data_IF_682000403283
#
_entry.id   IF_682000403283
#
_cell.length_a   1.000
_cell.length_b   1.000
_cell.length_c   1.000
_cell.angle_alpha   90.00
_cell.angle_beta   90.00
_cell.angle_gamma   90.00
#
_symmetry.space_group_name_H-M   'P 1'
#
loop_
_entity.id
_entity.type
_entity.pdbx_description
1 polymer ?
#
# COMPACT_ATOMS: atom_id res chain seq x y z
N UNK A 1 -3.76 -13.43 38.81
CA UNK A 1 -3.30 -12.08 38.23
C UNK A 1 -2.18 -12.24 37.42
N UNK A 2 -2.02 -12.20 35.86
CA UNK A 2 -0.64 -12.15 35.08
C UNK A 2 0.52 -11.76 36.10
N UNK A 3 1.57 -11.91 36.66
CA UNK A 3 2.52 -10.95 37.05
C UNK A 3 3.06 -10.46 35.71
N UNK A 4 3.65 -9.27 35.94
CA UNK A 4 4.57 -8.71 35.18
C UNK A 4 6.31 -8.90 35.85
N UNK A 5 7.29 -9.15 35.05
CA UNK A 5 8.54 -9.34 35.07
C UNK A 5 8.97 -8.86 34.31
N UNK A 6 9.69 -7.40 34.49
CA UNK A 6 10.11 -6.12 33.32
C UNK A 6 11.35 -7.19 32.80
N UNK A 7 12.18 -8.27 33.13
CA UNK A 7 13.14 -9.38 32.30
C UNK A 7 12.17 -9.66 31.43
N UNK A 8 11.66 -10.13 31.28
CA UNK A 8 10.61 -11.14 30.44
C UNK A 8 10.00 -10.40 28.90
N UNK A 9 11.11 -10.97 27.92
CA UNK A 9 9.93 -10.26 26.99
C UNK A 9 8.77 -10.38 26.33
N UNK A 10 7.94 -9.67 26.13
CA UNK A 10 6.51 -9.39 25.48
C UNK A 10 6.25 -10.65 24.45
N UNK A 11 7.24 -10.80 23.56
CA UNK A 11 7.21 -11.36 22.30
C UNK A 11 7.75 -12.97 21.98
N UNK A 12 8.40 -13.07 23.04
CA UNK A 12 8.81 -14.60 22.71
C UNK A 12 9.63 -14.92 24.87
N UNK A 13 10.10 -16.29 24.79
CA UNK A 13 10.76 -16.66 25.52
C UNK A 13 11.75 -16.22 26.17
N UNK A 14 11.94 -14.89 25.38
CA UNK A 14 13.50 -14.48 26.41
C UNK A 14 13.55 -13.57 27.42
N UNK A 15 14.59 -13.89 28.74
CA UNK A 15 14.51 -13.19 29.77
C UNK A 15 15.93 -12.84 29.51
N UNK A 16 16.49 -11.02 30.12
CA UNK A 16 17.44 -10.60 30.00
C UNK A 16 17.38 -9.93 31.54
N UNK A 17 18.37 -9.71 31.68
CA UNK A 17 19.36 -9.51 32.99
C UNK A 17 18.69 -8.41 33.39
N UNK A 18 18.22 -7.69 32.62
CA UNK A 18 18.03 -5.85 33.21
C UNK A 18 16.84 -5.14 32.15
N UNK A 19 15.97 -4.34 32.85
CA UNK A 19 15.06 -3.97 32.10
C UNK A 19 15.19 -3.02 30.53
N UNK A 20 16.56 -2.47 30.97
CA UNK A 20 16.99 -1.91 29.81
C UNK A 20 17.86 -2.67 28.65
N UNK A 21 17.99 -3.67 28.83
CA UNK A 21 18.83 -4.77 28.06
C UNK A 21 17.57 -6.15 27.75
N UNK A 22 16.54 -6.06 27.91
CA UNK A 22 15.47 -6.38 27.78
C UNK A 22 14.45 -5.58 26.58
N UNK A 23 14.25 -4.00 27.17
CA UNK A 23 14.04 -2.85 25.85
C UNK A 23 14.70 -3.17 24.41
N UNK A 24 16.05 -3.25 24.78
CA UNK A 24 17.40 -3.23 23.72
C UNK A 24 16.88 -4.87 23.12
N UNK A 25 16.93 -5.75 23.81
CA UNK A 25 15.75 -6.89 22.64
C UNK A 25 14.91 -7.03 22.27
N UNK A 26 14.03 -6.36 22.66
CA UNK A 26 12.46 -6.36 22.29
C UNK A 26 13.05 -5.11 20.93
N UNK A 27 13.57 -4.42 21.24
CA UNK A 27 14.02 -3.30 20.07
C UNK A 27 14.67 -3.76 18.60
N UNK A 28 15.77 -4.64 18.93
CA UNK A 28 16.38 -5.26 18.01
C UNK A 28 16.11 -6.23 17.30
N UNK A 29 15.84 -7.22 18.20
CA UNK A 29 14.74 -8.73 17.71
C UNK A 29 13.32 -8.49 17.55
N UNK A 30 12.33 -7.61 17.64
CA UNK A 30 11.12 -7.74 17.57
C UNK A 30 10.51 -6.62 16.98
N UNK A 31 11.86 -5.08 16.65
CA UNK A 31 11.50 -3.97 16.20
C UNK A 31 10.31 -3.34 16.54
N UNK A 32 10.19 -3.71 18.58
CA UNK A 32 9.51 -2.91 19.32
C UNK A 32 9.74 -1.07 19.30
N UNK A 33 9.44 0.07 18.96
CA UNK A 33 10.08 0.65 18.44
C UNK A 33 8.50 1.70 19.97
N UNK A 34 9.03 2.13 20.66
CA UNK A 34 8.22 3.01 21.42
C UNK A 34 8.27 4.55 20.63
N UNK A 35 7.27 5.12 20.13
CA UNK A 35 6.82 6.39 19.87
C UNK A 35 7.13 7.72 20.63
N UNK A 36 7.55 8.70 20.39
CA UNK A 36 7.46 9.88 20.86
C UNK A 36 7.67 9.77 22.36
N UNK A 37 9.48 9.11 22.72
CA UNK A 37 9.56 9.02 24.28
C UNK A 37 9.91 10.05 24.82
N UNK A 38 10.11 11.62 24.03
CA UNK A 38 10.52 12.57 24.90
C UNK A 38 8.75 13.32 24.92
N UNK A 39 8.49 12.46 25.18
CA UNK A 39 6.36 13.21 25.44
C UNK A 39 6.05 12.25 26.24
N UNK A 40 6.47 11.27 27.00
CA UNK A 40 5.63 10.37 27.74
C UNK A 40 5.70 10.88 29.12
N UNK A 41 4.58 11.00 29.18
CA UNK A 41 4.20 11.36 31.02
C UNK A 41 4.82 10.11 32.04
N UNK A 42 4.81 9.43 31.38
CA UNK A 42 4.97 8.28 32.41
C UNK A 42 6.19 7.45 32.63
N UNK A 43 6.43 6.78 33.32
CA UNK A 43 8.02 5.93 32.77
C UNK A 43 7.51 4.96 32.06
N UNK A 44 8.43 4.20 31.47
CA UNK A 44 9.26 3.48 30.48
C UNK A 44 8.14 1.91 30.96
N UNK A 45 8.88 1.57 31.86
CA UNK A 45 8.23 0.70 32.59
C UNK A 45 6.73 0.55 32.85
N UNK A 46 6.09 1.71 33.06
CA UNK A 46 4.58 1.48 33.33
C UNK A 46 3.39 1.39 32.10
N UNK A 47 4.43 1.89 31.06
CA UNK A 47 4.10 1.47 29.07
C UNK A 47 4.02 0.14 28.45
N UNK A 48 5.31 -0.43 29.25
CA UNK A 48 5.40 -2.03 28.83
C UNK A 48 4.49 -2.59 30.26
N UNK A 49 4.45 -2.09 31.12
CA UNK A 49 3.26 -2.96 31.96
C UNK A 49 1.91 -2.87 31.31
N UNK A 50 1.40 -1.95 30.85
CA UNK A 50 0.26 -1.87 29.78
C UNK A 50 0.49 -2.41 29.07
N UNK A 51 0.66 -3.07 27.73
CA UNK A 51 1.33 -3.62 26.92
C UNK A 51 1.61 -5.15 26.91
N UNK A 52 2.37 -5.38 27.98
CA UNK A 52 2.08 -6.75 28.88
C UNK A 52 0.63 -6.83 29.22
N UNK A 53 -0.62 -6.09 29.93
CA UNK A 53 -1.44 -6.58 30.42
C UNK A 53 -2.37 -7.09 28.60
N UNK A 54 -2.29 -6.13 27.88
CA UNK A 54 -2.69 -6.02 26.52
C UNK A 54 -2.37 -7.58 25.84
N UNK A 55 -1.25 -7.85 25.38
CA UNK A 55 -0.98 -9.20 24.81
C UNK A 55 -1.32 -10.09 25.89
N UNK A 56 -1.37 -10.16 27.08
CA UNK A 56 -1.05 -11.50 27.81
C UNK A 56 -2.48 -11.90 28.65
N UNK A 57 -3.28 -10.35 29.09
CA UNK A 57 -4.19 -10.39 29.77
C UNK A 57 -5.33 -10.42 28.65
N UNK A 58 -5.13 -9.52 27.85
CA UNK A 58 -6.44 -9.55 26.57
C UNK A 58 -6.38 -10.44 25.07
N UNK A 59 -5.12 -10.88 25.10
CA UNK A 59 -4.51 -11.87 24.60
C UNK A 59 -5.08 -11.01 23.01
N UNK A 60 -4.55 -9.83 22.73
CA UNK A 60 -4.83 -9.20 21.78
C UNK A 60 -3.41 -8.46 21.11
N UNK A 61 -3.69 -8.11 19.65
CA UNK A 61 -2.05 -7.85 18.78
C UNK A 61 -2.54 -6.56 19.43
N UNK A 62 -1.41 -6.04 19.41
CA UNK A 62 -1.48 -3.94 19.69
C UNK A 62 -1.14 -3.55 18.56
N UNK A 63 -0.72 -3.98 17.48
CA UNK A 63 -0.87 -3.75 15.93
C UNK A 63 -1.93 -3.58 15.44
N UNK A 64 -2.73 -4.62 15.40
CA UNK A 64 -3.76 -4.79 14.41
C UNK A 64 -5.36 -5.23 15.55
N UNK A 65 -5.48 -5.11 16.61
CA UNK A 65 -6.34 -5.72 17.18
C UNK A 65 -7.06 -6.81 17.57
N UNK A 66 -6.42 -7.64 16.76
CA UNK A 66 -6.80 -9.19 16.68
C UNK A 66 -6.79 -9.77 17.85
N UNK A 67 -7.69 -10.42 18.56
CA UNK A 67 -8.02 -11.66 19.32
C UNK A 67 -7.41 -12.90 19.22
N UNK A 68 -6.58 -13.65 20.02
CA UNK A 68 -6.44 -14.88 19.61
C UNK A 68 -6.07 -15.90 21.57
N UNK A 69 -6.58 -17.41 20.55
CA UNK A 69 -7.46 -18.21 22.63
C UNK A 69 -6.07 -17.86 23.09
N UNK A 70 -4.84 -18.38 23.04
CA UNK A 70 -3.59 -18.32 23.94
C UNK A 70 -2.37 -17.25 23.69
N UNK A 71 -2.14 -16.97 24.42
CA UNK A 71 -0.75 -16.14 24.55
C UNK A 71 0.38 -16.60 23.35
N UNK A 72 0.75 -18.07 23.06
CA UNK A 72 1.58 -18.32 22.23
C UNK A 72 0.92 -17.70 21.04
N UNK A 73 -0.43 -17.89 20.55
CA UNK A 73 -0.82 -17.58 19.42
C UNK A 73 -0.85 -16.40 18.98
N UNK A 74 -0.69 -15.58 20.14
CA UNK A 74 -0.91 -13.93 19.92
C UNK A 74 0.47 -13.31 19.50
N UNK A 75 1.57 -13.85 20.24
CA UNK A 75 3.15 -13.86 20.15
C UNK A 75 3.61 -14.33 18.80
N UNK A 76 3.15 -15.42 18.50
CA UNK A 76 3.67 -16.13 16.91
C UNK A 76 2.92 -15.29 16.04
N UNK A 77 1.39 -14.79 16.12
CA UNK A 77 0.35 -13.70 15.14
C UNK A 77 1.73 -12.47 14.95
N UNK A 78 2.24 -12.13 15.99
CA UNK A 78 3.00 -10.76 16.29
C UNK A 78 4.33 -10.77 15.24
N UNK A 79 4.89 -12.08 15.95
CA UNK A 79 6.32 -11.82 15.22
C UNK A 79 6.34 -12.07 13.72
N UNK A 80 5.33 -13.22 13.37
CA UNK A 80 5.27 -13.90 12.06
C UNK A 80 4.99 -12.67 10.79
N UNK A 81 4.43 -11.78 11.48
CA UNK A 81 3.36 -10.61 10.50
C UNK A 81 4.41 -9.55 11.07
N UNK A 82 5.33 -9.38 11.94
CA UNK A 82 6.00 -7.89 12.16
C UNK A 82 5.00 -7.12 12.95
N UNK A 83 4.25 -7.27 13.74
CA UNK A 83 3.41 -6.68 14.32
C UNK A 83 3.20 -6.10 15.57
N UNK A 84 4.95 -6.50 16.41
CA UNK A 84 5.54 -6.08 17.41
C UNK A 84 5.54 -4.28 17.63
N UNK A 85 5.41 -3.85 16.59
CA UNK A 85 5.17 -2.35 16.60
C UNK A 85 3.51 -1.72 16.68
N UNK A 86 3.59 -1.05 17.83
CA UNK A 86 2.38 0.47 18.40
C UNK A 86 2.42 1.46 17.75
N UNK A 87 1.11 1.78 17.22
CA UNK A 87 0.76 3.29 17.19
C UNK A 87 0.04 3.68 18.27
N UNK A 88 0.37 5.25 18.75
CA UNK A 88 -0.46 5.82 19.76
C UNK A 88 -1.88 6.04 19.38
N UNK A 89 -2.80 4.89 20.24
CA UNK A 89 -4.29 5.48 19.89
C UNK A 89 -4.59 6.37 21.16
N UNK A 90 -6.27 6.62 20.65
CA UNK A 90 -6.47 7.41 21.59
C UNK A 90 -6.54 7.00 23.11
N UNK A 91 -6.97 6.13 23.09
CA UNK A 91 -6.67 5.27 24.52
C UNK A 91 -5.68 4.94 25.31
N UNK A 92 -4.67 5.16 24.45
CA UNK A 92 -2.96 5.22 25.29
C UNK A 92 -2.94 6.82 25.34
N UNK A 93 -3.63 7.86 24.63
CA UNK A 93 -3.11 8.75 25.11
C UNK A 93 -3.38 9.65 26.28
N UNK A 94 -3.53 8.58 27.18
CA UNK A 94 -3.60 8.91 28.92
C UNK A 94 -1.81 8.98 29.59
N UNK A 95 -1.01 8.29 28.75
CA UNK A 95 0.45 7.68 28.62
C UNK A 95 1.12 9.35 28.25
N UNK A 96 0.64 10.05 27.00
CA UNK A 96 1.54 10.93 26.60
C UNK A 96 1.23 12.62 26.92
N UNK A 97 1.85 13.15 26.63
CA UNK A 97 1.84 14.40 26.52
C UNK A 97 1.02 15.23 25.55
N UNK A 98 -0.32 15.06 25.64
CA UNK A 98 -0.99 15.92 24.25
C UNK A 98 -0.72 16.73 23.40
N UNK A 99 -0.56 17.61 24.50
CA UNK A 99 0.21 19.34 24.52
C UNK A 99 1.77 18.93 23.04
N UNK A 100 2.37 18.24 23.77
CA UNK A 100 3.55 18.21 23.13
C UNK A 100 3.59 17.51 22.09
N UNK A 101 2.98 16.32 21.85
CA UNK A 101 2.42 15.48 20.83
C UNK A 101 1.97 16.46 19.65
N UNK A 102 0.79 17.75 19.85
CA UNK A 102 -0.05 18.27 19.29
C UNK A 102 1.32 19.49 18.15
N UNK A 103 2.29 19.47 19.51
CA UNK A 103 3.03 20.70 19.17
C UNK A 103 3.84 19.82 17.94
N UNK A 104 4.32 18.80 18.21
CA UNK A 104 5.54 18.07 16.98
C UNK A 104 4.54 17.89 15.61
N UNK A 105 2.84 18.05 16.32
CA UNK A 105 2.18 17.65 14.89
C UNK A 105 2.01 18.82 13.74
N UNK A 106 2.17 20.06 15.21
CA UNK A 106 2.08 21.63 14.17
C UNK A 106 2.68 22.32 13.77
N UNK A 107 3.99 21.79 13.65
CA UNK A 107 5.63 22.47 13.01
C UNK A 107 5.09 21.97 11.12
N UNK A 108 3.52 21.17 11.27
CA UNK A 108 3.38 20.51 9.68
C UNK A 108 2.10 20.53 9.24
N UNK A 109 1.18 21.54 10.28
CA UNK A 109 -0.49 21.38 9.85
C UNK A 109 -0.89 22.60 10.21
N UNK A 110 -0.51 24.08 9.53
CA UNK A 110 -1.59 25.37 9.39
C UNK A 110 -2.27 24.86 8.24
N UNK A 111 -3.74 24.21 8.94
CA UNK A 111 -4.62 23.65 8.25
C UNK A 111 -5.90 24.95 8.34
N UNK A 112 -5.20 25.89 7.00
CA UNK A 112 -5.87 26.47 6.30
C UNK A 112 -7.17 25.90 5.07
N UNK A 113 -8.38 26.19 4.82
CA UNK A 113 -9.68 25.45 4.42
C UNK A 113 -9.80 25.62 2.94
N UNK A 114 -8.01 26.18 1.99
CA UNK A 114 -7.80 25.35 1.35
C UNK A 114 -6.98 24.56 0.66
N UNK A 115 -6.72 22.86 1.43
CA UNK A 115 -6.06 21.97 1.55
C UNK A 115 -6.34 21.32 0.51
N UNK A 116 -5.23 21.95 -0.92
CA UNK A 116 -5.19 21.10 -2.08
C UNK A 116 -3.89 21.45 -2.52
N UNK A 117 -2.80 22.33 -2.07
CA UNK A 117 -1.70 22.72 -2.39
C UNK A 117 -0.80 23.60 -1.35
N UNK A 118 0.36 22.00 -0.97
CA UNK A 118 1.76 22.89 -0.49
C UNK A 118 2.74 23.93 -0.99
N UNK A 119 2.91 24.48 -0.09
CA UNK A 119 3.75 25.70 -0.55
C UNK A 119 4.99 25.45 0.13
N UNK A 120 6.32 24.91 -0.45
CA UNK A 120 8.00 24.41 0.68
C UNK A 120 8.48 26.13 0.95
N UNK A 121 8.92 25.60 1.62
CA UNK A 121 9.98 27.04 2.05
C UNK A 121 11.06 27.62 1.01
N UNK A 122 11.36 26.48 -0.27
CA UNK A 122 11.97 26.30 -0.89
C UNK A 122 11.53 27.04 -2.49
N UNK A 123 9.97 27.40 -1.74
CA UNK A 123 9.36 28.39 -2.85
C UNK A 123 8.34 27.31 -4.14
N UNK A 124 8.61 25.79 -3.87
CA UNK A 124 7.69 25.47 -4.41
C UNK A 124 6.48 24.73 -3.93
N UNK A 125 5.71 24.61 -4.90
CA UNK A 125 3.96 24.04 -4.83
C UNK A 125 3.63 22.71 -5.36
N UNK A 126 3.38 22.24 -4.24
CA UNK A 126 3.29 20.78 -4.27
C UNK A 126 1.66 20.69 -4.21
N UNK A 127 0.75 20.31 -5.09
CA UNK A 127 -0.32 19.67 -5.25
C UNK A 127 -0.45 18.38 -5.06
N UNK A 128 -1.80 18.17 -3.98
CA UNK A 128 -2.22 16.65 -3.66
C UNK A 128 -2.42 15.23 -4.78
N UNK A 129 -2.04 14.33 -4.71
CA UNK A 129 -2.12 13.19 -5.66
C UNK A 129 -3.49 13.13 -6.34
N UNK A 130 -4.30 13.33 -5.83
CA UNK A 130 -5.88 12.98 -6.23
C UNK A 130 -5.86 14.29 -7.45
N UNK A 131 -5.18 15.31 -7.66
CA UNK A 131 -5.10 16.27 -9.00
C UNK A 131 -3.89 15.77 -9.77
N UNK A 132 -3.30 14.88 -9.62
CA UNK A 132 -2.28 14.86 -11.08
C UNK A 132 -3.15 14.66 -12.20
N UNK A 133 -3.16 15.69 -13.04
CA UNK A 133 -3.97 16.04 -14.08
C UNK A 133 -3.25 14.93 -15.54
N UNK A 134 -2.94 13.79 -16.27
CA UNK A 134 -1.98 13.25 -16.57
C UNK A 134 -1.03 13.98 -17.89
N UNK A 135 -1.38 15.47 -17.87
CA UNK A 135 -0.84 16.22 -19.02
C UNK A 135 -0.25 17.53 -18.04
N UNK A 136 -0.04 17.52 -17.60
CA UNK A 136 1.03 18.39 -16.45
C UNK A 136 2.54 18.46 -16.46
N UNK A 137 2.89 17.56 -18.05
CA UNK A 137 4.34 17.85 -18.03
C UNK A 137 4.12 18.57 -19.00
N UNK A 138 4.33 19.65 -19.15
CA UNK A 138 4.76 20.74 -19.88
C UNK A 138 6.20 21.48 -19.56
N UNK A 139 7.29 21.15 -19.81
CA UNK A 139 8.30 21.78 -19.41
C UNK A 139 8.64 23.17 -20.00
N UNK A 140 8.66 23.63 -19.01
CA UNK A 140 9.10 25.41 -19.52
C UNK A 140 10.53 25.35 -19.34
N UNK A 141 11.21 24.98 -20.80
CA UNK A 141 12.35 24.93 -21.25
C UNK A 141 12.73 26.44 -21.71
N UNK A 142 13.03 27.30 -21.28
CA UNK A 142 13.43 28.73 -21.53
C UNK A 142 14.32 28.25 -22.97
N UNK A 143 13.75 29.06 -23.74
CA UNK A 143 14.43 28.64 -25.34
C UNK A 143 15.44 29.89 -25.90
N UNK A 144 16.79 30.19 -26.33
CA UNK A 144 17.48 31.37 -26.65
C UNK A 144 16.84 31.04 -28.12
N UNK A 145 16.89 32.08 -28.72
CA UNK A 145 16.48 32.55 -30.55
C UNK A 145 18.09 32.16 -31.07
N UNK A 146 17.37 32.05 -32.36
CA UNK A 146 18.06 32.88 -33.31
C UNK A 146 17.25 32.64 -34.54
N UNK A 147 16.70 33.84 -35.13
CA UNK A 147 16.66 34.35 -36.77
C UNK A 147 15.79 32.84 -37.88
N UNK A 148 15.19 33.42 -38.78
CA UNK A 148 15.19 32.54 -39.86
C UNK A 148 15.62 33.80 -41.32
N UNK A 149 15.37 33.31 -42.29
CA UNK A 149 14.83 32.40 -43.04
C UNK A 149 15.61 31.92 -44.26
N UNK A 150 15.98 31.31 -44.98
CA UNK A 150 15.42 31.17 -46.87
C UNK A 150 15.93 29.88 -47.31
N UNK A 151 14.44 29.49 -48.49
CA UNK A 151 14.96 28.91 -49.68
C UNK A 151 13.99 27.15 -49.62
N UNK A 152 13.03 27.41 -50.59
CA UNK A 152 12.25 26.22 -51.12
C UNK A 152 13.37 25.87 -52.50
N UNK A 153 12.80 25.22 -53.64
CA UNK A 153 11.55 23.90 -53.53
C UNK A 153 12.34 22.82 -54.47
N UNK A 154 10.91 21.84 -54.40
CA UNK A 154 10.53 20.65 -55.74
C UNK A 154 11.33 19.59 -55.04
N UNK A 155 10.49 17.98 -55.86
CA UNK A 155 9.80 17.59 -55.77
C UNK A 155 9.89 16.16 -55.99
N UNK A 156 8.52 15.76 -55.72
CA UNK A 156 8.14 13.92 -56.00
C UNK A 156 9.18 12.85 -55.98
N UNK A 157 8.26 11.60 -55.67
CA UNK A 157 8.03 10.49 -55.92
C UNK A 157 8.75 9.15 -55.27
N UNK A 158 8.00 8.28 -54.97
CA UNK A 158 8.15 6.82 -54.34
C UNK A 158 8.50 6.37 -52.99
N UNK A 159 7.49 6.07 -52.40
CA UNK A 159 8.01 4.35 -51.92
C UNK A 159 7.86 4.00 -50.51
N UNK A 160 7.33 3.07 -49.95
CA UNK A 160 7.08 2.36 -48.93
C UNK A 160 7.99 2.69 -46.91
N UNK A 161 6.57 3.00 -46.47
CA UNK A 161 6.91 2.48 -44.99
C UNK A 161 6.05 3.27 -44.24
N UNK A 162 4.90 2.85 -43.19
CA UNK A 162 4.22 3.66 -42.71
C UNK A 162 5.31 4.68 -41.30
N UNK A 163 5.80 5.82 -42.20
CA UNK A 163 6.23 7.27 -41.62
C UNK A 163 5.46 7.57 -40.21
N UNK A 164 5.86 6.81 -39.30
CA UNK A 164 4.91 7.15 -37.91
C UNK A 164 5.52 9.07 -37.53
N UNK A 165 4.19 9.26 -38.29
CA UNK A 165 3.84 10.83 -37.95
C UNK A 165 3.66 11.25 -36.47
N UNK A 166 4.65 11.77 -35.85
CA UNK A 166 4.51 12.20 -34.46
C UNK A 166 3.25 12.71 -34.07
N UNK A 167 2.12 12.08 -33.88
CA UNK A 167 0.72 12.23 -33.80
C UNK A 167 0.62 13.01 -32.25
N UNK A 168 0.08 13.89 -32.63
CA UNK A 168 0.29 14.61 -31.68
C UNK A 168 -0.61 13.75 -30.40
N UNK A 169 -0.67 14.26 -28.95
CA UNK A 169 -1.31 13.75 -27.87
C UNK A 169 -2.46 13.64 -27.90
N UNK A 170 -3.42 14.10 -28.86
CA UNK A 170 -4.92 14.46 -28.78
C UNK A 170 -5.06 12.90 -29.56
N UNK A 171 -4.32 13.43 -30.61
CA UNK A 171 -4.74 12.13 -32.31
C UNK A 171 -4.61 10.69 -31.50
N UNK A 172 -3.35 10.74 -30.64
CA UNK A 172 -3.58 9.43 -30.16
C UNK A 172 -4.67 9.11 -29.30
N UNK A 173 -4.82 9.70 -28.46
CA UNK A 173 -6.03 9.29 -27.79
C UNK A 173 -7.33 9.45 -28.31
N UNK A 174 -7.41 9.83 -29.58
CA UNK A 174 -8.86 9.93 -30.23
C UNK A 174 -8.87 8.49 -31.56
N UNK A 175 -7.49 8.29 -31.66
CA UNK A 175 -6.82 6.84 -32.23
C UNK A 175 -7.44 5.75 -31.21
N UNK A 176 -6.88 5.75 -30.20
CA UNK A 176 -7.04 5.03 -28.99
C UNK A 176 -8.73 4.77 -28.60
N UNK A 177 -9.40 5.76 -28.63
CA UNK A 177 -10.70 5.34 -28.56
C UNK A 177 -11.78 4.88 -29.85
N UNK A 178 -11.33 5.11 -30.56
CA UNK A 178 -11.78 5.03 -31.83
C UNK A 178 -11.36 3.30 -32.33
N UNK A 179 -10.40 3.13 -31.74
CA UNK A 179 -9.72 1.36 -32.06
C UNK A 179 -10.97 0.90 -30.53
N UNK A 180 -10.60 1.59 -29.55
CA UNK A 180 -11.77 0.50 -28.40
C UNK A 180 -13.48 0.79 -28.84
N UNK A 181 -13.82 1.41 -29.61
CA UNK A 181 -15.32 1.33 -30.01
C UNK A 181 -15.41 0.26 -30.84
N UNK A 182 -14.27 0.24 -31.69
CA UNK A 182 -14.63 -0.64 -32.97
C UNK A 182 -14.43 -1.91 -32.52
N UNK A 183 -13.92 -2.21 -31.16
CA UNK A 183 -13.74 -3.84 -30.68
C UNK A 183 -15.20 -4.14 -29.64
N UNK A 184 -16.09 -3.31 -30.14
CA UNK A 184 -17.90 -3.58 -29.45
C UNK A 184 -18.22 -4.01 -30.30
N UNK A 185 -19.53 -4.94 -30.29
CA UNK A 185 -20.25 -5.29 -31.04
C UNK A 185 -21.38 -4.35 -31.81
N UNK A 186 -22.14 -4.36 -32.64
CA UNK A 186 -22.16 -3.53 -33.41
C UNK A 186 -23.31 -2.97 -32.99
N UNK A 187 -24.33 -3.11 -32.08
CA UNK A 187 -25.33 -2.51 -31.49
C UNK A 187 -24.51 -1.72 -30.32
N UNK A 188 -23.65 -2.21 -29.61
CA UNK A 188 -22.81 -1.00 -28.51
C UNK A 188 -22.42 0.02 -29.29
N UNK A 189 -21.85 -0.09 -30.69
CA UNK A 189 -21.20 1.19 -31.74
C UNK A 189 -22.45 1.80 -32.11
N UNK A 190 -23.39 1.83 -32.25
CA UNK A 190 -24.63 2.36 -32.70
C UNK A 190 -24.96 3.45 -31.29
N UNK A 191 -24.92 2.58 -30.53
CA UNK A 191 -25.61 3.23 -29.23
C UNK A 191 -24.47 4.20 -28.56
N UNK A 192 -23.10 4.22 -28.78
CA UNK A 192 -22.22 5.53 -28.34
C UNK A 192 -21.80 6.55 -29.81
N UNK A 193 -22.49 6.23 -30.80
CA UNK A 193 -22.22 7.08 -31.88
C UNK A 193 -22.70 8.79 -31.96
N UNK A 194 -23.92 8.77 -31.00
CA UNK A 194 -25.01 9.79 -30.49
C UNK A 194 -24.05 10.64 -29.57
N UNK A 195 -23.15 10.09 -29.14
CA UNK A 195 -22.55 10.80 -27.65
C UNK A 195 -21.22 11.30 -28.03
N UNK A 196 -21.10 12.82 -27.03
CA UNK A 196 -20.01 13.38 -27.18
C UNK A 196 -19.00 12.51 -26.82
N UNK A 197 -17.40 11.92 -27.52
CA UNK A 197 -17.06 11.33 -27.50
C UNK A 197 -16.08 11.66 -25.94
N UNK A 198 -16.15 12.58 -24.74
CA UNK A 198 -15.84 12.27 -23.69
C UNK A 198 -16.41 11.55 -22.57
N UNK A 199 -18.13 11.42 -23.01
CA UNK A 199 -18.65 10.64 -22.26
C UNK A 199 -18.67 8.81 -22.95
N UNK A 200 -18.85 8.45 -24.31
CA UNK A 200 -17.99 7.88 -24.94
C UNK A 200 -16.75 7.33 -23.82
N UNK A 201 -15.58 8.22 -24.30
CA UNK A 201 -14.70 7.59 -22.91
C UNK A 201 -14.91 6.97 -21.71
N UNK A 202 -15.80 7.46 -20.99
CA UNK A 202 -16.18 7.46 -19.20
C UNK A 202 -17.06 6.12 -19.46
N UNK A 203 -17.88 5.93 -20.41
CA UNK A 203 -18.70 4.32 -20.28
C UNK A 203 -17.97 3.55 -20.61
N UNK A 204 -16.90 3.65 -22.08
CA UNK A 204 -15.66 2.63 -22.03
C UNK A 204 -14.70 2.33 -21.26
N UNK A 205 -14.35 3.40 -20.48
CA UNK A 205 -13.71 3.25 -18.80
C UNK A 205 -14.50 2.31 -17.80
N UNK A 206 -15.86 2.50 -17.31
CA UNK A 206 -16.64 2.30 -16.48
C UNK A 206 -16.78 0.79 -16.85
N UNK A 207 -16.98 0.45 -18.27
CA UNK A 207 -17.03 -0.94 -18.17
C UNK A 207 -15.89 -1.71 -18.30
N UNK A 208 -15.14 -1.26 -18.85
CA UNK A 208 -13.68 -2.15 -18.31
C UNK A 208 -13.02 -2.56 -17.32
N UNK A 209 -13.40 -1.43 -16.17
CA UNK A 209 -13.45 -1.63 -14.69
C UNK A 209 -14.23 -2.56 -14.01
N UNK A 210 -15.24 -2.22 -14.71
CA UNK A 210 -16.14 -3.70 -14.30
C UNK A 210 -16.03 -5.35 -14.77
N UNK A 211 -15.57 -5.14 -16.26
CA UNK A 211 -14.90 -6.53 -16.58
C UNK A 211 -13.47 -6.98 -15.61
N UNK A 212 -12.45 -5.89 -15.43
CA UNK A 212 -11.57 -6.28 -14.66
C UNK A 212 -11.77 -6.38 -13.25
N UNK A 213 -13.08 -5.65 -12.81
CA UNK A 213 -13.47 -6.52 -10.72
C UNK A 213 -14.16 -7.84 -11.61
N UNK A 214 -14.95 -8.63 -12.32
CA UNK A 214 -15.33 -9.62 -12.35
C UNK A 214 -14.13 -10.51 -12.70
N UNK A 215 -13.11 -10.17 -13.59
CA UNK A 215 -11.74 -11.18 -13.74
C UNK A 215 -11.15 -11.31 -12.20
N UNK A 216 -11.33 -10.25 -12.05
CA UNK A 216 -10.47 -10.17 -10.63
C UNK A 216 -10.86 -11.35 -9.10
N UNK A 217 -12.54 -10.82 -9.07
CA UNK A 217 -13.57 -11.73 -8.57
C UNK A 217 -13.21 -13.27 -8.66
N UNK A 218 -13.26 -13.90 -10.26
CA UNK A 218 -13.20 -15.73 -10.67
C UNK A 218 -11.82 -15.54 -10.14
N UNK A 219 -10.95 -15.03 -10.70
CA UNK A 219 -9.72 -15.26 -10.09
C UNK A 219 -9.68 -15.42 -8.62
N UNK A 220 -10.00 -14.84 -7.62
CA UNK A 220 -9.97 -15.31 -6.50
C UNK A 220 -10.72 -16.23 -5.44
N UNK A 221 -12.01 -16.56 -6.63
CA UNK A 221 -12.60 -17.78 -6.39
C UNK A 221 -12.21 -18.74 -7.13
N UNK A 222 -11.55 -18.90 -8.34
CA UNK A 222 -10.92 -20.26 -8.59
C UNK A 222 -9.29 -20.50 -7.57
N UNK A 223 -9.11 -19.62 -7.31
CA UNK A 223 -7.92 -19.90 -6.07
C UNK A 223 -8.15 -20.13 -5.15
N UNK A 224 -9.28 -20.24 -4.23
CA UNK A 224 -10.29 -20.36 -3.34
C UNK A 224 -10.14 -22.02 -3.58
N UNK A 225 -10.85 -22.23 -4.63
CA UNK A 225 -11.12 -23.31 -5.13
C UNK A 225 -10.28 -24.66 -5.08
N UNK A 226 -8.89 -23.94 -5.77
CA UNK A 226 -7.30 -24.60 -5.67
C UNK A 226 -6.94 -25.14 -4.62
N UNK A 227 -7.05 -24.06 -3.59
CA UNK A 227 -6.72 -24.25 -2.67
C UNK A 227 -7.26 -25.66 -2.00
N UNK A 228 -8.80 -25.30 -2.48
CA UNK A 228 -9.03 -26.31 -1.19
C UNK A 228 -9.13 -27.62 -1.40
N UNK A 229 -9.12 -27.39 -2.74
CA UNK A 229 -8.51 -29.03 -3.92
C UNK A 229 -7.21 -29.76 -3.46
N UNK A 230 -6.54 -29.27 -3.21
CA UNK A 230 -5.07 -29.28 -2.78
C UNK A 230 -4.78 -29.73 -0.88
N UNK A 231 -5.44 -29.52 -0.80
CA UNK A 231 -5.86 -29.78 0.74
C UNK A 231 -6.93 -31.01 0.91
N UNK A 232 -7.36 -30.96 0.02
CA UNK A 232 -8.52 -32.61 0.27
C UNK A 232 -7.40 -33.54 -1.05
N UNK A 233 -6.79 -33.14 -1.91
CA UNK A 233 -5.87 -33.89 -2.93
C UNK A 233 -4.39 -34.45 -1.63
N UNK A 234 -4.13 -33.51 -1.19
CA UNK A 234 -3.06 -33.69 0.02
C UNK A 234 -3.91 -34.91 1.19
N UNK A 235 -4.96 -34.61 1.59
CA UNK A 235 -5.40 -35.66 2.16
C UNK A 235 -6.15 -37.12 2.03
N UNK A 236 -6.90 -37.11 0.75
CA UNK A 236 -6.97 -38.31 0.28
C UNK A 236 -6.11 -39.16 -0.22
N UNK A 237 -5.00 -38.57 -1.09
CA UNK A 237 -4.01 -39.44 -1.48
C UNK A 237 -3.05 -39.15 -0.43
N UNK A 238 -2.86 -40.77 0.49
CA UNK A 238 -1.78 -41.26 1.21
C UNK A 238 -0.46 -40.62 0.79
N UNK A 239 0.22 -40.09 1.29
CA UNK A 239 1.38 -40.33 1.19
C UNK A 239 1.88 -41.76 1.21
N UNK A 240 2.02 -42.82 0.73
CA UNK A 240 2.92 -43.56 0.42
C UNK A 240 4.23 -43.06 0.90
N UNK A 241 4.37 -42.82 2.05
CA UNK A 241 5.32 -42.74 2.69
C UNK A 241 6.24 -44.16 2.92
N UNK A 242 7.29 -44.21 1.29
CA UNK A 242 8.09 -45.54 1.48
C UNK A 242 8.81 -45.37 2.60
N UNK A 243 8.94 -45.81 3.75
CA UNK A 243 10.24 -45.59 4.81
C UNK A 243 10.61 -47.16 4.71
N UNK A 244 12.25 -46.64 4.26
CA UNK A 244 12.52 -48.39 3.94
C UNK A 244 12.91 -48.93 5.34
N UNK A 245 12.42 -50.25 5.41
CA UNK A 245 12.93 -50.86 6.50
C UNK A 245 13.87 -51.14 6.51
N UNK A 246 15.10 -50.74 7.13
CA UNK A 246 16.55 -51.19 7.44
C UNK A 246 16.09 -52.70 8.28
N UNK A 247 16.31 -54.04 7.57
CA UNK A 247 16.44 -54.89 7.94
C UNK A 247 17.69 -55.22 8.43
N UNK A 248 18.25 -54.73 9.87
CA UNK A 248 19.66 -55.07 10.28
C UNK A 248 19.46 -57.30 10.55
N UNK A 249 20.22 -57.46 10.01
CA UNK A 249 20.90 -58.36 10.26
C UNK A 249 22.65 -58.92 10.81
#
# INVERSE_FOLDING_TARGET
MIEFIPEECLFCNHTSNDFAENLSHMHQTHSLVVPFQDSLTVDLQTLIWFLHMVIFSYRECICCGKRRRTVEAVQQHMTSRGHCRFDVTDEMGGFYDMDSLHQHGAEGRSHHPDDRTLRLPSGKLLSHRSHIDPHSKSRLREKPSPADPSALPASQQSDAGPQALALSKKDRHELALTTQVARLRTGDQMSLMHLPESLQRSLLLAHKKRLDGAKRAEKRKRGRMDNVGNKTAVHTNYYKQEVPVYMGG
#
